data_IF_140365368374
#
_entry.id   IF_140365368374
#
_cell.length_a   1.000
_cell.length_b   1.000
_cell.length_c   1.000
_cell.angle_alpha   90.00
_cell.angle_beta   90.00
_cell.angle_gamma   90.00
#
_symmetry.space_group_name_H-M   'P 1'
#
loop_
_entity.id
_entity.type
_entity.pdbx_description
1 polymer ?
#
# COMPACT_ATOMS: atom_id res chain seq x y z
N UNK A 1 18.28 -37.78 15.43
CA UNK A 1 18.32 -36.90 13.98
C UNK A 1 19.15 -36.09 14.26
N UNK A 2 19.63 -35.81 13.04
CA UNK A 2 20.62 -34.43 13.11
C UNK A 2 20.20 -33.31 13.14
N UNK A 3 19.69 -32.25 13.94
CA UNK A 3 19.00 -30.98 13.92
C UNK A 3 19.62 -30.01 13.20
N UNK A 4 20.69 -30.04 12.61
CA UNK A 4 21.88 -29.01 11.73
C UNK A 4 21.23 -28.89 10.19
N UNK A 5 19.93 -30.42 9.76
CA UNK A 5 19.92 -29.88 8.07
C UNK A 5 18.40 -28.99 8.08
N UNK A 6 17.70 -28.73 9.04
CA UNK A 6 16.84 -27.60 8.83
C UNK A 6 16.65 -26.39 8.66
N UNK A 7 18.31 -25.94 9.44
CA UNK A 7 18.53 -24.58 8.70
C UNK A 7 18.74 -23.83 7.13
N UNK A 8 19.18 -25.16 6.20
CA UNK A 8 19.59 -25.02 4.85
C UNK A 8 18.49 -24.97 4.03
N UNK A 9 17.52 -25.34 4.18
CA UNK A 9 16.23 -25.69 3.28
C UNK A 9 15.03 -25.27 4.57
N UNK A 10 13.57 -24.70 3.22
CA UNK A 10 12.27 -24.02 3.29
C UNK A 10 11.76 -25.90 3.46
N UNK A 11 11.60 -26.53 4.09
CA UNK A 11 10.76 -27.99 3.93
C UNK A 11 9.62 -27.48 3.95
N UNK A 12 9.66 -28.64 2.59
CA UNK A 12 7.92 -28.58 1.94
C UNK A 12 7.52 -30.07 2.23
N UNK A 13 8.19 -31.58 2.75
CA UNK A 13 7.30 -32.31 3.22
C UNK A 13 8.58 -33.31 3.01
N UNK A 14 8.83 -34.30 3.91
CA UNK A 14 9.70 -35.76 3.82
C UNK A 14 9.25 -36.72 2.25
N UNK A 15 10.86 -37.20 2.01
CA UNK A 15 11.50 -38.08 0.95
C UNK A 15 11.96 -39.29 1.66
N UNK A 16 11.45 -40.30 0.59
CA UNK A 16 12.33 -41.83 0.91
C UNK A 16 13.82 -41.43 0.36
N UNK A 17 14.79 -41.37 0.62
CA UNK A 17 15.95 -41.82 -0.23
C UNK A 17 16.70 -43.26 0.16
N UNK A 18 16.97 -44.01 -0.37
CA UNK A 18 18.01 -45.19 -0.01
C UNK A 18 17.32 -45.63 1.34
N UNK A 19 15.87 -45.80 2.02
CA UNK A 19 15.26 -46.44 3.11
C UNK A 19 15.37 -45.18 3.85
N UNK A 20 16.09 -44.44 4.15
CA UNK A 20 15.80 -43.01 4.71
C UNK A 20 15.00 -41.67 4.65
N UNK A 21 14.44 -41.68 5.43
CA UNK A 21 13.38 -39.87 5.62
C UNK A 21 14.37 -38.79 5.76
N UNK A 22 13.90 -37.97 4.88
CA UNK A 22 14.87 -36.92 4.58
C UNK A 22 13.48 -35.94 4.54
N UNK A 23 13.70 -35.11 5.07
CA UNK A 23 13.52 -33.64 4.60
C UNK A 23 13.37 -32.89 2.98
N UNK A 24 12.53 -32.91 2.68
CA UNK A 24 12.60 -32.05 0.86
C UNK A 24 12.18 -30.77 0.97
N UNK A 25 13.25 -30.09 0.71
CA UNK A 25 12.28 -28.30 0.57
C UNK A 25 12.99 -28.27 -0.51
N UNK A 26 13.44 -26.38 -0.42
CA UNK A 26 13.55 -25.36 -1.56
C UNK A 26 14.53 -24.61 -0.49
N UNK A 27 16.15 -24.90 -1.06
CA UNK A 27 17.30 -23.97 -0.78
C UNK A 27 16.69 -22.76 -0.64
N UNK A 28 17.53 -21.50 0.64
CA UNK A 28 17.34 -20.17 0.59
C UNK A 28 17.66 -19.19 -0.59
N UNK A 29 18.94 -19.44 -1.59
CA UNK A 29 19.56 -19.49 -2.75
C UNK A 29 17.93 -19.41 -3.68
N UNK A 30 17.64 -20.62 -3.69
CA UNK A 30 16.70 -21.03 -4.93
C UNK A 30 15.37 -20.43 -4.73
N UNK A 31 14.94 -20.10 -3.22
CA UNK A 31 13.62 -19.78 -2.74
C UNK A 31 13.76 -17.72 -3.11
N UNK A 32 14.68 -17.47 -3.43
CA UNK A 32 14.81 -16.23 -4.06
C UNK A 32 14.38 -15.21 -5.19
N UNK A 33 13.91 -16.41 -5.85
CA UNK A 33 13.64 -16.71 -7.42
C UNK A 33 12.27 -16.82 -7.62
N UNK A 34 11.67 -16.39 -6.53
CA UNK A 34 10.06 -16.43 -6.21
C UNK A 34 9.33 -18.37 -6.57
N UNK A 35 8.17 -18.34 -5.66
CA UNK A 35 7.64 -19.74 -5.92
C UNK A 35 6.50 -19.55 -6.26
N UNK A 36 6.10 -20.46 -6.94
CA UNK A 36 4.86 -20.42 -7.91
C UNK A 36 3.85 -21.74 -7.27
N UNK A 37 2.81 -21.67 -6.83
CA UNK A 37 2.19 -22.43 -6.10
C UNK A 37 0.67 -23.08 -7.26
N UNK A 38 0.47 -23.83 -7.83
CA UNK A 38 -0.51 -24.35 -7.89
C UNK A 38 -1.02 -25.46 -7.72
N UNK A 39 -2.67 -25.48 -7.58
CA UNK A 39 -3.67 -26.79 -6.97
C UNK A 39 -4.80 -26.27 -6.77
N UNK A 40 -6.32 -27.09 -6.92
CA UNK A 40 -7.22 -26.84 -6.95
C UNK A 40 -7.97 -26.54 -5.41
N UNK A 41 -9.03 -25.67 -5.23
CA UNK A 41 -9.62 -25.57 -3.57
C UNK A 41 -9.67 -27.36 -3.36
N UNK A 42 -8.94 -26.82 -1.82
CA UNK A 42 -8.91 -28.04 -0.85
C UNK A 42 -7.62 -29.50 -0.91
N UNK A 43 -6.67 -28.64 -1.98
CA UNK A 43 -5.37 -29.16 -2.23
C UNK A 43 -4.50 -29.59 -1.01
N UNK A 44 -4.61 -28.47 -0.47
CA UNK A 44 -3.52 -27.97 0.57
C UNK A 44 -2.56 -26.56 0.39
N UNK A 45 -2.84 -25.68 -0.74
CA UNK A 45 -2.24 -24.63 -0.89
C UNK A 45 -2.32 -23.65 0.30
N UNK A 46 -3.53 -23.48 1.21
CA UNK A 46 -2.96 -22.56 2.39
C UNK A 46 -2.37 -23.11 3.13
N UNK A 47 -2.59 -24.62 3.24
CA UNK A 47 -1.76 -25.29 4.47
C UNK A 47 -0.47 -25.25 4.24
N UNK A 48 0.32 -25.04 2.99
CA UNK A 48 1.63 -24.95 2.13
C UNK A 48 2.01 -23.88 2.90
N UNK A 49 1.34 -22.86 2.30
CA UNK A 49 1.81 -21.36 3.03
C UNK A 49 1.69 -21.18 4.31
N UNK A 50 0.83 -21.65 4.93
CA UNK A 50 0.91 -21.94 6.56
C UNK A 50 2.26 -22.48 7.07
N UNK A 51 2.36 -23.37 6.62
CA UNK A 51 3.96 -24.07 6.94
C UNK A 51 4.85 -22.96 6.54
N UNK A 52 5.26 -22.41 5.20
CA UNK A 52 6.03 -22.19 4.84
C UNK A 52 6.23 -20.28 6.08
N UNK A 53 5.21 -19.79 6.03
CA UNK A 53 5.37 -18.67 6.86
C UNK A 53 5.99 -19.32 8.68
N UNK A 54 4.88 -20.01 9.17
CA UNK A 54 5.79 -20.48 10.70
C UNK A 54 6.91 -20.96 10.32
N UNK A 55 8.07 -21.96 9.59
CA UNK A 55 9.19 -21.81 9.29
C UNK A 55 9.95 -20.13 9.39
N UNK A 56 9.38 -19.25 8.10
CA UNK A 56 9.69 -18.29 8.64
C UNK A 56 9.89 -17.20 10.14
N UNK A 57 8.84 -17.39 10.45
CA UNK A 57 8.80 -17.21 11.50
C UNK A 57 9.67 -17.68 12.98
N UNK A 58 9.93 -18.60 12.97
CA UNK A 58 10.72 -19.72 13.33
C UNK A 58 12.37 -19.16 13.75
N UNK A 59 12.40 -18.95 12.40
CA UNK A 59 13.60 -18.46 11.98
C UNK A 59 14.12 -17.00 11.98
N UNK A 60 13.21 -16.31 12.46
CA UNK A 60 13.13 -14.70 12.96
C UNK A 60 13.03 -13.87 11.51
N UNK A 61 12.78 -14.13 10.27
CA UNK A 61 12.57 -13.72 9.45
C UNK A 61 11.43 -12.57 9.29
N UNK A 62 11.28 -11.62 8.66
CA UNK A 62 10.13 -11.16 8.06
C UNK A 62 9.20 -11.55 7.39
N UNK A 63 7.93 -11.19 7.35
CA UNK A 63 6.89 -12.09 6.22
C UNK A 63 5.42 -11.35 6.24
N UNK A 64 5.67 -10.53 4.86
CA UNK A 64 3.85 -10.23 4.52
C UNK A 64 2.97 -10.79 3.61
N UNK A 65 1.99 -11.53 4.41
CA UNK A 65 1.14 -12.26 3.80
C UNK A 65 -0.18 -11.00 3.34
N UNK A 66 -0.59 -11.30 2.06
CA UNK A 66 -1.66 -10.87 1.89
C UNK A 66 -3.14 -11.97 1.50
N UNK A 67 -4.35 -12.02 2.14
CA UNK A 67 -5.27 -13.30 2.20
C UNK A 67 -6.62 -12.49 2.14
N UNK A 68 -6.91 -12.41 0.86
CA UNK A 68 -8.74 -11.61 0.78
C UNK A 68 -9.45 -12.21 1.76
N UNK A 69 -9.10 -13.60 1.80
CA UNK A 69 -10.43 -14.20 2.66
C UNK A 69 -10.28 -14.00 4.41
N UNK A 70 -9.13 -13.80 4.92
CA UNK A 70 -8.43 -13.33 6.23
C UNK A 70 -8.19 -14.91 7.16
N UNK A 71 -9.32 -15.93 6.41
CA UNK A 71 -8.33 -17.23 7.30
C UNK A 71 -7.36 -17.52 7.55
N UNK A 72 -6.82 -17.51 6.53
CA UNK A 72 -4.77 -17.90 6.81
C UNK A 72 -4.31 -17.00 7.58
N UNK A 73 -4.99 -15.46 7.71
CA UNK A 73 -4.32 -15.04 8.83
C UNK A 73 -4.60 -14.85 10.21
N UNK A 74 -5.67 -15.32 10.32
CA UNK A 74 -6.14 -15.49 11.32
C UNK A 74 -5.98 -16.64 12.02
N UNK A 75 -5.82 -17.36 11.44
CA UNK A 75 -4.74 -19.10 11.76
C UNK A 75 -3.40 -18.86 12.11
N UNK A 76 -2.50 -17.83 11.43
CA UNK A 76 -1.21 -17.75 11.56
C UNK A 76 -1.02 -17.00 12.70
N UNK A 77 -1.48 -15.60 13.09
CA UNK A 77 -1.56 -15.16 14.71
C UNK A 77 -1.18 -16.04 15.59
N UNK A 78 -2.27 -16.94 15.36
CA UNK A 78 -1.44 -17.96 16.57
C UNK A 78 -0.44 -18.82 16.79
N UNK A 79 0.95 -18.55 15.83
CA UNK A 79 1.97 -19.09 15.80
C UNK A 79 3.06 -17.79 15.56
N UNK A 80 2.71 -16.79 15.98
CA UNK A 80 3.63 -15.49 16.16
C UNK A 80 4.40 -15.77 17.53
N UNK A 81 5.46 -15.78 17.74
CA UNK A 81 6.36 -15.41 18.85
C UNK A 81 5.94 -14.67 19.92
N UNK A 82 5.59 -15.00 20.90
CA UNK A 82 5.01 -13.98 21.77
C UNK A 82 6.28 -12.59 22.07
N UNK A 83 7.48 -13.58 21.76
CA UNK A 83 8.20 -11.96 21.71
C UNK A 83 8.55 -11.25 20.84
N UNK A 84 7.68 -11.27 19.61
CA UNK A 84 7.74 -10.63 18.42
C UNK A 84 6.37 -10.08 18.26
N UNK A 85 5.27 -10.15 19.11
CA UNK A 85 3.73 -9.38 19.27
C UNK A 85 3.74 -7.73 18.74
N UNK A 86 4.74 -6.88 19.46
CA UNK A 86 5.17 -5.74 18.90
C UNK A 86 5.33 -5.29 17.67
N UNK A 87 6.09 -6.32 17.10
CA UNK A 87 6.27 -6.11 15.74
C UNK A 87 5.91 -7.07 14.45
N UNK A 88 4.04 -6.96 14.93
CA UNK A 88 3.14 -7.73 13.77
C UNK A 88 1.90 -6.35 14.09
N UNK A 89 1.90 -5.80 11.93
CA UNK A 89 0.90 -5.19 11.95
C UNK A 89 -0.27 -6.49 11.50
N UNK A 90 -1.15 -6.03 11.66
CA UNK A 90 -2.50 -6.94 11.17
C UNK A 90 -3.68 -5.42 11.05
N UNK A 91 -3.69 -5.72 9.50
CA UNK A 91 -4.25 -4.54 8.20
C UNK A 91 -5.20 -5.40 7.94
N UNK A 92 -6.28 -5.03 8.42
CA UNK A 92 -8.08 -5.94 7.67
C UNK A 92 -8.76 -4.42 7.57
N UNK A 93 -9.17 -3.93 6.35
CA UNK A 93 -9.40 -2.92 5.97
C UNK A 93 -10.99 -2.92 6.48
N UNK A 94 -11.57 -4.39 6.80
CA UNK A 94 -13.15 -4.06 6.97
C UNK A 94 -13.05 -3.96 8.40
N UNK A 95 -11.80 -3.52 9.33
CA UNK A 95 -12.26 -3.27 10.78
C UNK A 95 -12.20 -2.23 11.26
N UNK A 96 -13.72 -2.17 11.42
CA UNK A 96 -14.06 -0.80 12.16
C UNK A 96 -13.51 -0.19 13.86
N UNK A 97 -13.55 -1.30 14.26
CA UNK A 97 -12.79 -1.31 15.90
C UNK A 97 -11.65 -0.66 16.06
N UNK A 98 -10.65 -1.36 15.52
CA UNK A 98 -9.57 -1.02 15.34
C UNK A 98 -8.52 -0.75 14.18
N UNK A 99 -8.95 0.39 13.12
CA UNK A 99 -8.94 0.53 11.78
C UNK A 99 -7.45 1.03 11.90
N UNK A 100 -5.78 0.44 11.05
CA UNK A 100 -5.19 1.10 11.01
C UNK A 100 -4.69 2.42 10.15
N UNK A 101 -4.38 3.21 10.93
CA UNK A 101 -4.44 4.36 9.35
C UNK A 101 -3.00 4.49 8.97
N UNK A 102 -3.34 4.96 7.97
CA UNK A 102 -2.24 4.81 6.76
C UNK A 102 -2.00 6.31 5.46
N UNK A 103 -1.07 6.98 6.11
CA UNK A 103 -1.51 8.16 4.97
C UNK A 103 -0.57 7.83 3.73
N UNK A 104 -1.20 7.55 2.67
CA UNK A 104 -0.11 7.57 1.54
C UNK A 104 0.45 8.67 1.09
N UNK A 105 0.20 9.99 1.23
CA UNK A 105 1.55 10.95 1.29
C UNK A 105 2.76 11.03 1.83
N UNK A 106 2.72 9.82 2.96
CA UNK A 106 3.90 9.70 3.54
C UNK A 106 5.36 9.62 2.57
N UNK A 107 6.19 10.31 3.14
CA UNK A 107 7.87 9.82 1.84
C UNK A 107 8.93 10.47 3.15
N UNK A 108 9.76 9.75 3.05
CA UNK A 108 11.28 10.16 3.31
C UNK A 108 12.05 11.06 2.21
N UNK A 109 11.83 12.06 1.98
CA UNK A 109 12.55 12.89 0.79
C UNK A 109 11.86 12.70 -0.65
N UNK A 110 12.73 13.46 -1.50
CA UNK A 110 12.22 13.98 -2.64
C UNK A 110 12.36 12.92 -3.70
N UNK A 111 13.04 11.68 -3.41
CA UNK A 111 13.01 10.62 -4.29
C UNK A 111 12.04 9.82 -3.89
N UNK A 112 11.52 9.34 -2.57
CA UNK A 112 10.34 8.85 -2.19
C UNK A 112 9.21 9.57 -2.37
N UNK A 113 9.44 10.94 -2.77
CA UNK A 113 8.36 11.57 -2.69
C UNK A 113 7.73 11.75 -3.95
N UNK A 114 8.51 11.34 -5.43
CA UNK A 114 8.21 11.30 -6.44
C UNK A 114 7.55 9.60 -6.58
N UNK A 115 8.25 8.66 -6.22
CA UNK A 115 7.62 6.84 -6.09
C UNK A 115 6.38 7.09 -5.47
N UNK A 116 5.83 7.48 -4.72
CA UNK A 116 4.46 7.68 -3.80
C UNK A 116 3.76 8.30 -4.90
N UNK A 117 3.89 9.65 -4.90
CA UNK A 117 3.31 10.14 -6.21
C UNK A 117 2.91 9.79 -7.34
N UNK A 118 3.75 9.13 -7.72
CA UNK A 118 3.44 8.30 -9.35
C UNK A 118 2.76 7.08 -9.18
N UNK A 119 3.30 6.28 -8.16
CA UNK A 119 2.59 5.04 -7.64
C UNK A 119 0.97 5.06 -7.65
N UNK A 120 0.82 6.33 -6.70
CA UNK A 120 -0.69 7.13 -6.54
C UNK A 120 -1.64 7.37 -7.69
N UNK A 121 -0.97 7.53 -8.14
CA UNK A 121 -1.68 8.06 -9.91
C UNK A 121 -2.09 7.01 -10.57
N UNK A 122 -0.97 5.78 -11.06
CA UNK A 122 -1.04 4.98 -10.73
C UNK A 122 -2.17 3.62 -10.65
N UNK A 123 -2.15 4.11 -9.78
CA UNK A 123 -3.59 3.49 -8.77
C UNK A 123 -5.16 4.29 -9.38
N UNK A 124 -5.31 5.01 -9.22
CA UNK A 124 -6.02 5.78 -9.50
C UNK A 124 -6.67 5.65 -11.27
N UNK A 125 -5.15 5.66 -11.75
CA UNK A 125 -5.49 5.57 -13.33
C UNK A 125 -6.10 4.10 -13.67
N UNK A 126 -5.71 2.89 -12.90
CA UNK A 126 -5.87 1.81 -13.14
C UNK A 126 -7.67 1.49 -12.31
N UNK A 127 -7.74 2.05 -11.54
CA UNK A 127 -9.08 1.88 -11.29
C UNK A 127 -10.10 2.88 -11.92
N UNK A 128 -10.28 3.80 -12.54
CA UNK A 128 -10.87 4.28 -13.13
C UNK A 128 -10.45 4.65 -14.79
N UNK A 129 -9.89 3.70 -15.35
CA UNK A 129 -9.13 2.88 -16.66
C UNK A 129 -9.70 4.20 -17.85
N UNK A 130 -11.38 3.56 -17.80
CA UNK A 130 -12.01 3.92 -18.96
C UNK A 130 -12.61 5.47 -18.54
N UNK A 131 -12.46 6.31 -17.72
CA UNK A 131 -12.44 7.86 -17.27
C UNK A 131 -11.54 8.51 -16.97
N UNK A 132 -10.20 8.14 -17.56
CA UNK A 132 -9.15 8.69 -16.97
C UNK A 132 -8.54 10.19 -17.70
N UNK A 133 -8.19 11.37 -18.08
CA UNK A 133 -7.71 11.68 -19.00
C UNK A 133 -6.07 12.59 -18.91
N UNK A 134 -5.76 13.05 -19.75
CA UNK A 134 -4.34 14.02 -19.23
C UNK A 134 -4.48 15.13 -18.73
N UNK A 135 -5.60 16.10 -18.45
CA UNK A 135 -5.62 16.95 -17.54
C UNK A 135 -6.39 16.16 -16.29
N UNK A 136 -7.04 15.65 -15.59
CA UNK A 136 -7.16 14.86 -14.12
C UNK A 136 -5.79 14.60 -14.16
N UNK A 137 -5.40 13.83 -14.79
CA UNK A 137 -3.90 13.21 -14.06
C UNK A 137 -2.63 14.13 -13.68
N UNK A 138 -2.76 15.32 -14.97
CA UNK A 138 -1.98 16.56 -14.74
C UNK A 138 -2.49 17.10 -13.48
N UNK A 139 -3.92 17.73 -12.80
CA UNK A 139 -4.48 18.37 -11.77
C UNK A 139 -3.85 17.31 -10.25
N UNK A 140 -4.24 16.46 -10.52
CA UNK A 140 -4.15 15.58 -9.49
C UNK A 140 -2.86 15.47 -9.30
N UNK A 141 -1.94 14.96 -9.83
CA UNK A 141 -0.44 14.50 -10.01
C UNK A 141 0.52 16.25 -9.28
N UNK A 142 -0.27 17.22 -9.57
CA UNK A 142 0.22 18.64 -8.76
C UNK A 142 -0.63 18.86 -7.54
N UNK A 143 -1.75 18.58 -7.44
CA UNK A 143 -1.69 18.72 -6.04
C UNK A 143 -1.44 17.84 -5.09
N UNK A 144 -1.21 16.44 -5.36
CA UNK A 144 -0.41 15.23 -4.95
C UNK A 144 1.12 16.09 -4.40
N UNK A 145 1.55 16.18 -5.37
CA UNK A 145 3.47 16.88 -5.29
C UNK A 145 2.84 18.11 -4.41
N UNK A 146 2.05 18.76 -4.34
CA UNK A 146 2.21 20.17 -3.69
C UNK A 146 1.63 19.93 -1.85
N UNK A 147 1.04 18.86 -1.74
CA UNK A 147 0.32 18.52 -0.47
C UNK A 147 1.64 17.64 0.15
N UNK A 148 2.52 16.99 -0.55
CA UNK A 148 3.60 16.23 0.30
C UNK A 148 4.69 17.43 0.45
N UNK A 149 4.94 18.29 -0.40
CA UNK A 149 5.15 19.42 0.28
C UNK A 149 5.53 19.72 1.86
N UNK A 150 4.31 19.75 2.41
CA UNK A 150 3.63 20.41 4.11
C UNK A 150 3.02 18.77 4.28
N UNK A 151 3.75 19.09 5.88
CA UNK A 151 4.20 17.58 6.88
C UNK A 151 2.32 17.55 7.12
N UNK A 152 1.93 16.37 7.29
CA UNK A 152 0.55 16.62 7.84
C UNK A 152 -0.51 16.27 6.96
N UNK A 153 -0.04 16.63 5.73
CA UNK A 153 -1.55 16.79 4.49
C UNK A 153 -1.51 14.92 4.09
N UNK A 154 -2.78 14.97 3.99
CA UNK A 154 -3.74 13.42 3.42
C UNK A 154 -4.68 13.94 2.21
N UNK A 155 -5.01 13.33 1.75
CA UNK A 155 -5.57 13.07 0.19
C UNK A 155 -6.54 13.87 0.49
N UNK A 156 -7.29 14.29 1.50
CA UNK A 156 -8.65 15.00 1.93
C UNK A 156 -7.93 16.66 1.57
N UNK A 157 -7.36 17.04 1.73
CA UNK A 157 -6.20 18.05 0.42
C UNK A 157 -6.58 18.58 -0.73
N UNK A 158 -6.90 17.35 -1.12
CA UNK A 158 -6.99 17.40 -2.75
C UNK A 158 -8.14 18.06 -3.12
N UNK A 159 -8.95 17.93 -2.45
CA UNK A 159 -10.09 18.36 -2.41
C UNK A 159 -10.40 19.75 -2.06
N UNK A 160 -9.46 20.05 -1.00
CA UNK A 160 -9.48 21.53 -0.11
C UNK A 160 -8.44 22.18 -1.15
N UNK A 161 -7.05 21.85 -1.72
CA UNK A 161 -6.62 22.45 -2.61
C UNK A 161 -6.99 23.12 -3.87
N UNK A 162 -8.29 22.42 -4.32
CA UNK A 162 -9.04 22.69 -5.24
C UNK A 162 -9.99 23.80 -5.71
N UNK A 163 -10.47 24.02 -3.99
CA UNK A 163 -11.99 24.72 -3.46
C UNK A 163 -11.81 25.67 -2.54
N UNK A 164 -11.19 25.90 -1.66
CA UNK A 164 -10.38 26.53 -0.67
C UNK A 164 -8.86 27.06 -1.09
N UNK A 165 -9.54 28.61 -1.31
CA UNK A 165 -8.59 30.01 -2.04
C UNK A 165 -7.22 29.76 -0.52
N UNK A 166 -7.63 30.11 0.68
CA UNK A 166 -7.11 30.16 2.27
C UNK A 166 -5.95 29.35 2.01
N UNK A 167 -6.63 27.46 2.33
CA UNK A 167 -5.45 26.47 1.97
C UNK A 167 -4.79 26.56 1.08
N UNK A 168 -5.11 26.38 -0.07
CA UNK A 168 -4.67 26.48 -1.32
C UNK A 168 -2.65 27.39 -1.22
N UNK A 169 -3.54 28.59 -0.77
CA UNK A 169 -2.19 29.49 -0.91
C UNK A 169 -1.18 29.30 0.45
N UNK A 170 -1.98 28.81 1.52
CA UNK A 170 -0.74 27.90 2.39
C UNK A 170 0.31 27.03 2.05
N UNK A 171 -0.40 26.28 1.10
CA UNK A 171 0.21 25.13 0.73
C UNK A 171 0.99 25.48 -0.43
N UNK A 172 0.94 26.06 -1.36
CA UNK A 172 1.54 26.72 -2.40
C UNK A 172 2.42 27.46 -1.77
N UNK A 173 2.63 28.08 -0.88
CA UNK A 173 3.61 28.58 0.28
C UNK A 173 4.94 27.94 0.10
N UNK A 174 4.50 26.66 0.58
CA UNK A 174 5.44 25.36 1.18
C UNK A 174 6.27 24.91 -0.60
N UNK A 175 5.40 24.77 -1.43
CA UNK A 175 6.17 23.77 -2.78
C UNK A 175 7.66 24.26 -2.57
N UNK A 176 7.89 23.26 -2.96
CA UNK A 176 9.94 23.53 -3.13
C UNK A 176 10.27 23.38 -4.94
N UNK A 177 8.93 22.33 -5.21
CA UNK A 177 9.22 22.39 -7.55
C UNK A 177 8.94 23.44 -7.72
N UNK A 178 9.58 24.34 -8.32
CA UNK A 178 9.47 25.58 -9.01
C UNK A 178 8.37 25.37 -10.24
N UNK A 179 8.04 23.98 -11.12
CA UNK A 179 6.99 23.79 -11.93
C UNK A 179 5.95 23.36 -10.99
N UNK A 180 5.71 22.58 -10.17
CA UNK A 180 4.39 22.66 -9.50
C UNK A 180 3.58 24.05 -8.86
N UNK A 181 5.13 24.62 -8.40
CA UNK A 181 4.56 25.92 -7.71
C UNK A 181 4.16 26.87 -9.15
N UNK A 182 4.19 27.03 -10.17
CA UNK A 182 3.98 27.74 -11.39
C UNK A 182 2.78 27.35 -11.71
N UNK A 183 2.41 25.64 -11.81
CA UNK A 183 1.32 25.58 -12.15
C UNK A 183 -0.15 25.93 -11.04
N UNK A 184 0.44 26.38 -9.83
CA UNK A 184 -0.69 26.95 -9.15
C UNK A 184 -0.63 28.20 -9.16
N UNK A 185 0.34 29.08 -9.19
CA UNK A 185 0.70 30.68 -9.12
C UNK A 185 -0.10 31.09 -10.99
N UNK A 186 0.19 30.37 -11.51
CA UNK A 186 0.60 31.26 -13.11
C UNK A 186 -0.81 30.13 -13.64
N UNK A 187 -0.68 28.97 -14.06
CA UNK A 187 -1.78 28.26 -14.59
C UNK A 187 -3.04 28.20 -13.81
N UNK A 188 -3.41 27.81 -12.42
CA UNK A 188 -4.45 27.55 -12.10
C UNK A 188 -5.10 28.72 -11.94
N UNK A 189 -4.41 29.89 -11.21
CA UNK A 189 -5.19 31.11 -11.06
C UNK A 189 -5.38 31.91 -11.99
N UNK A 190 -4.96 31.83 -13.51
CA UNK A 190 -5.65 32.33 -14.77
C UNK A 190 -7.07 31.89 -15.27
N UNK A 191 -7.19 30.89 -14.45
CA UNK A 191 -8.42 30.23 -15.09
C UNK A 191 -9.60 30.85 -14.31
N UNK A 192 -10.64 31.31 -15.32
CA UNK A 192 -12.05 31.56 -14.78
C UNK A 192 -13.27 30.58 -14.17
N UNK A 193 -13.87 31.36 -13.31
CA UNK A 193 -14.54 29.82 -12.36
C UNK A 193 -15.55 28.86 -12.48
N UNK A 194 -15.67 29.26 -14.24
CA UNK A 194 -16.64 28.43 -15.16
C UNK A 194 -15.61 27.29 -15.26
N UNK A 195 -14.55 27.51 -16.06
CA UNK A 195 -13.92 26.71 -16.63
C UNK A 195 -13.17 26.00 -15.39
N UNK A 196 -12.86 26.17 -14.39
CA UNK A 196 -11.88 26.11 -12.93
C UNK A 196 -13.21 24.77 -12.64
N UNK A 197 -13.98 25.00 -12.51
CA UNK A 197 -15.12 24.33 -12.00
C UNK A 197 -15.35 22.61 -12.65
N UNK A 198 -15.38 22.83 -14.25
CA UNK A 198 -15.71 22.21 -15.19
C UNK A 198 -14.37 21.24 -15.33
N UNK A 199 -13.03 21.28 -14.73
CA UNK A 199 -11.65 20.70 -15.04
C UNK A 199 -11.61 19.54 -13.56
N UNK A 200 -12.07 20.55 -12.70
CA UNK A 200 -11.59 19.85 -10.88
C UNK A 200 -13.07 19.03 -11.02
N UNK A 201 -14.23 18.87 -11.37
CA UNK A 201 -14.87 18.06 -11.13
C UNK A 201 -14.63 16.42 -11.07
N UNK A 202 -13.71 16.38 -12.33
CA UNK A 202 -13.39 15.13 -12.41
C UNK A 202 -12.89 14.52 -11.18
N UNK A 203 -11.52 15.21 -11.02
CA UNK A 203 -10.74 15.11 -10.00
C UNK A 203 -11.58 14.88 -8.13
N UNK A 204 -12.33 15.90 -8.22
CA UNK A 204 -13.08 15.77 -7.17
C UNK A 204 -14.01 14.90 -7.24
N UNK A 205 -14.34 13.93 -8.31
CA UNK A 205 -15.43 12.87 -8.30
C UNK A 205 -14.95 11.66 -7.70
N UNK A 206 -13.40 11.38 -8.22
CA UNK A 206 -13.21 10.09 -8.12
C UNK A 206 -11.91 9.78 -6.43
N UNK A 207 -11.48 11.50 -6.29
CA UNK A 207 -11.56 11.38 -4.90
C UNK A 207 -12.07 10.92 -4.00
N UNK A 208 -13.06 11.82 -4.32
CA UNK A 208 -13.84 11.78 -3.40
C UNK A 208 -14.85 10.17 -3.15
N UNK A 209 -15.00 9.49 -4.25
CA UNK A 209 -15.48 7.85 -4.00
C UNK A 209 -14.28 7.16 -3.63
N UNK A 210 -12.65 7.43 -3.21
CA UNK A 210 -12.06 6.96 -2.62
C UNK A 210 -11.98 7.52 -1.32
N UNK A 211 -12.51 8.74 -0.66
CA UNK A 211 -12.90 8.95 0.74
C UNK A 211 -13.75 8.80 1.13
N UNK A 212 -14.81 8.35 0.09
CA UNK A 212 -16.48 7.83 0.47
C UNK A 212 -16.27 6.21 0.73
N UNK A 213 -15.54 5.83 0.73
CA UNK A 213 -15.25 4.04 0.91
C UNK A 213 -14.97 4.27 1.80
N UNK A 214 -15.53 3.55 3.02
CA UNK A 214 -15.37 3.53 4.43
C UNK A 214 -14.32 3.57 5.58
N UNK A 215 -13.32 3.20 4.32
CA UNK A 215 -11.86 3.22 4.73
C UNK A 215 -10.94 4.57 5.24
N UNK A 216 -11.33 5.45 4.77
CA UNK A 216 -10.70 6.78 4.39
C UNK A 216 -11.45 8.22 5.37
N UNK A 217 -12.45 7.70 5.94
CA UNK A 217 -13.51 8.88 6.00
C UNK A 217 -12.81 9.59 8.04
N UNK A 218 -12.10 8.35 8.46
CA UNK A 218 -11.49 8.91 9.59
C UNK A 218 -10.18 9.84 9.52
N UNK A 219 -9.22 9.67 8.32
CA UNK A 219 -8.31 10.27 8.13
C UNK A 219 -8.06 11.95 8.61
N UNK A 220 -9.60 12.20 8.45
CA UNK A 220 -9.51 13.74 8.93
C UNK A 220 -10.24 14.40 10.12
N UNK A 221 -10.55 13.23 10.95
CA UNK A 221 -10.61 13.42 12.07
C UNK A 221 -10.13 13.77 13.41
N UNK A 222 -8.37 13.88 12.90
CA UNK A 222 -7.13 13.48 14.26
C UNK A 222 -6.30 14.28 13.62
N UNK A 223 -6.20 15.05 12.34
CA UNK A 223 -5.77 16.28 12.21
C UNK A 223 -5.72 17.87 13.21
#
# INVERSE_FOLDING_TARGET
>A
MDENHLDEIESLGETTFREQRRAFGIKPKDRRHHIYIIGKTGTGKSTLIKNMVIQDLRLNHGVALIDPHGDLVEDILNFIPKTRTNEVIYFNPADTSFPVAINILEAKGDEEKQLVASSLISVFKHLWKEFWGPRLEHILYNCVLALMDTPGQTLLGVYRMLVDDEFRKLIVGNIKDPIVKMFWVDDYESYDLRFRKEIISPVQNKVGQLLTSQLIQRESRRG
#
